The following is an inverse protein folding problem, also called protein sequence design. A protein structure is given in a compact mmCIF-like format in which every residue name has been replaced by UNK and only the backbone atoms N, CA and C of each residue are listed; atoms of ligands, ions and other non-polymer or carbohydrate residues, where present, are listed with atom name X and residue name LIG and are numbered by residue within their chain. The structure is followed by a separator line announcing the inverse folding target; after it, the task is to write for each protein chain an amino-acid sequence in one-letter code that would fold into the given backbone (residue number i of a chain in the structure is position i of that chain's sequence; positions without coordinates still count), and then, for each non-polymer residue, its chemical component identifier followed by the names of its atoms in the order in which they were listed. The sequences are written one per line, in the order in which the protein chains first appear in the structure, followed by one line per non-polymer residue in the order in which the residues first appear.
data_IF_834377315876
#
_entry.id   IF_834377315876
#
_cell.length_a   1.000
_cell.length_b   1.000
_cell.length_c   1.000
_cell.angle_alpha   90.00
_cell.angle_beta   90.00
_cell.angle_gamma   90.00
#
_symmetry.space_group_name_H-M   'P 1'
#
loop_
_entity.id
_entity.type
_entity.pdbx_description
1 polymer ?
#
# COMPACT_ATOMS: atom_id res chain seq x y z
N UNK A 1 -8.65 36.83 -50.76
CA UNK A 1 -9.15 35.58 -50.04
C UNK A 1 -8.35 34.77 -49.93
N UNK A 2 -8.02 34.42 -48.77
CA UNK A 2 -7.35 33.63 -48.01
C UNK A 2 -7.65 32.52 -47.34
N UNK A 3 -7.77 31.66 -46.95
CA UNK A 3 -8.63 30.56 -46.35
C UNK A 3 -7.57 30.55 -45.17
N UNK A 4 -7.83 30.48 -43.89
CA UNK A 4 -6.66 30.04 -42.90
C UNK A 4 -7.60 29.59 -41.48
N UNK A 5 -8.01 28.32 -41.37
CA UNK A 5 -8.00 27.94 -39.88
C UNK A 5 -9.11 28.00 -39.03
N UNK A 6 -10.19 27.71 -38.96
CA UNK A 6 -11.08 27.22 -37.68
C UNK A 6 -9.99 26.10 -36.98
N UNK A 7 -9.57 26.19 -36.11
CA UNK A 7 -8.53 24.94 -35.21
C UNK A 7 -9.46 25.08 -33.84
N UNK A 8 -10.67 24.48 -34.10
CA UNK A 8 -11.51 23.67 -32.64
C UNK A 8 -10.44 23.19 -31.91
N UNK A 9 -9.98 24.18 -30.72
CA UNK A 9 -9.51 23.01 -29.27
C UNK A 9 -9.84 22.48 -28.76
N UNK A 10 -10.78 21.15 -29.30
CA UNK A 10 -11.87 20.12 -27.58
C UNK A 10 -10.61 19.06 -27.32
N UNK A 11 -9.49 19.72 -26.22
CA UNK A 11 -9.17 18.41 -25.17
C UNK A 11 -9.79 19.15 -23.85
N UNK A 12 -11.19 18.17 -23.31
CA UNK A 12 -10.81 17.18 -23.10
C UNK A 12 -10.64 16.95 -21.79
N UNK A 13 -11.54 16.99 -20.68
CA UNK A 13 -11.37 16.56 -19.27
C UNK A 13 -10.10 15.86 -18.96
N UNK A 14 -8.96 16.74 -18.40
CA UNK A 14 -8.40 16.22 -17.19
C UNK A 14 -8.53 16.67 -15.89
N UNK A 15 -9.35 16.26 -15.36
CA UNK A 15 -10.31 16.31 -13.83
C UNK A 15 -8.75 16.13 -12.87
N UNK A 16 -7.95 17.51 -12.78
CA UNK A 16 -7.30 17.34 -12.08
C UNK A 16 -8.23 17.15 -10.63
N UNK A 17 -7.93 16.29 -10.48
CA UNK A 17 -8.50 15.10 -8.96
C UNK A 17 -6.93 15.29 -8.13
N UNK A 18 -6.07 16.18 -8.52
CA UNK A 18 -4.77 16.08 -7.46
C UNK A 18 -5.49 16.31 -6.14
N UNK A 19 -6.59 16.32 -5.64
CA UNK A 19 -6.89 15.82 -4.36
C UNK A 19 -6.12 14.79 -3.25
N UNK A 20 -4.89 14.99 -3.18
CA UNK A 20 -4.39 13.90 -2.17
C UNK A 20 -2.75 15.37 -1.46
N UNK A 21 -3.29 15.92 -2.12
CA UNK A 21 -2.44 16.84 -0.53
C UNK A 21 -3.31 16.30 0.85
N UNK A 22 -2.93 15.50 1.23
CA UNK A 22 -3.33 15.00 2.24
C UNK A 22 -1.49 15.51 2.63
N UNK A 23 -1.31 16.21 3.38
CA UNK A 23 -0.42 17.43 3.73
C UNK A 23 -0.48 16.10 4.90
N UNK A 24 0.94 15.59 5.40
CA UNK A 24 0.91 14.87 6.56
C UNK A 24 1.83 15.41 7.24
N UNK A 25 1.09 16.54 8.06
CA UNK A 25 1.50 17.01 8.80
C UNK A 25 2.36 16.27 9.90
N UNK A 26 3.13 15.44 9.35
CA UNK A 26 4.07 15.19 10.56
C UNK A 26 4.44 16.27 11.69
N UNK A 27 3.53 15.75 12.32
CA UNK A 27 3.49 16.18 13.84
C UNK A 27 3.41 15.02 14.55
N UNK A 28 4.46 14.20 14.69
CA UNK A 28 5.43 13.79 16.15
C UNK A 28 4.07 13.33 16.92
N UNK A 29 3.39 12.65 16.97
CA UNK A 29 2.92 11.26 17.95
C UNK A 29 3.71 10.43 18.02
N UNK A 30 4.18 10.54 18.83
CA UNK A 30 4.95 9.27 19.13
C UNK A 30 3.69 7.89 19.27
N UNK A 31 3.42 7.56 18.22
CA UNK A 31 2.09 7.05 18.60
C UNK A 31 2.39 5.67 18.84
N UNK A 32 2.72 4.90 20.30
CA UNK A 32 2.35 3.52 20.35
C UNK A 32 1.82 2.78 19.55
N UNK A 33 1.82 1.97 18.45
CA UNK A 33 1.14 1.19 17.54
C UNK A 33 0.42 0.93 18.61
N UNK A 34 -1.20 0.35 18.01
CA UNK A 34 -1.99 -0.22 19.25
C UNK A 34 -1.76 -1.75 18.69
N UNK A 35 -1.94 -2.20 19.59
CA UNK A 35 -1.68 -4.18 19.58
C UNK A 35 -2.23 -4.81 18.21
N UNK A 36 -2.90 -3.92 16.97
CA UNK A 36 -3.22 -5.11 16.39
C UNK A 36 -2.01 -4.59 15.28
N UNK A 37 -2.16 -3.44 15.55
CA UNK A 37 -0.53 -2.55 14.69
C UNK A 37 -0.06 -3.00 14.62
N UNK A 38 0.55 -3.41 16.04
CA UNK A 38 2.16 -4.55 16.75
C UNK A 38 1.86 -6.02 16.09
N UNK A 39 0.96 -6.76 15.96
CA UNK A 39 0.89 -8.11 15.52
C UNK A 39 0.80 -8.15 13.87
N UNK A 40 0.43 -6.66 13.63
CA UNK A 40 0.17 -7.18 11.63
C UNK A 40 1.97 -6.61 11.33
N UNK A 41 2.82 -5.71 12.12
CA UNK A 41 4.01 -5.23 12.00
C UNK A 41 5.15 -6.90 12.36
N UNK A 42 4.53 -7.32 13.81
CA UNK A 42 5.36 -8.89 13.15
C UNK A 42 5.11 -9.84 12.32
N UNK A 43 3.89 -9.76 11.95
CA UNK A 43 3.26 -10.93 10.84
C UNK A 43 4.37 -10.20 9.50
N UNK A 44 4.13 -8.94 9.47
CA UNK A 44 5.11 -8.82 8.45
C UNK A 44 6.49 -8.77 7.82
N UNK A 45 7.02 -9.43 9.63
CA UNK A 45 8.75 -9.82 9.50
C UNK A 45 8.72 -11.14 9.29
N UNK A 46 7.37 -11.80 9.32
CA UNK A 46 7.47 -13.11 9.07
C UNK A 46 6.75 -12.83 6.97
N UNK A 47 6.55 -12.16 6.53
CA UNK A 47 6.44 -12.09 5.29
C UNK A 47 7.48 -11.64 4.42
N UNK A 48 8.44 -10.83 4.89
CA UNK A 48 9.57 -10.27 4.49
C UNK A 48 10.57 -11.19 4.20
N UNK A 49 10.67 -12.38 5.50
CA UNK A 49 11.45 -13.19 5.49
C UNK A 49 11.00 -14.75 4.53
N UNK A 50 9.57 -15.01 4.26
CA UNK A 50 9.60 -15.87 3.52
C UNK A 50 9.71 -15.46 2.07
N UNK A 51 9.21 -14.29 1.87
CA UNK A 51 9.81 -13.25 0.63
C UNK A 51 11.37 -13.75 0.26
N UNK A 52 12.13 -13.51 1.11
CA UNK A 52 13.82 -14.14 1.06
C UNK A 52 14.14 -15.11 0.96
N UNK A 53 13.26 -16.00 1.81
CA UNK A 53 13.27 -17.54 1.11
C UNK A 53 12.59 -18.05 0.00
N UNK A 54 12.11 -17.44 -0.94
CA UNK A 54 11.42 -17.76 -2.02
C UNK A 54 10.25 -18.79 -1.88
N UNK A 55 9.45 -18.45 -0.84
CA UNK A 55 8.52 -18.83 -0.50
C UNK A 55 7.60 -18.60 -1.44
N UNK A 56 6.24 -19.91 -1.99
CA UNK A 56 5.57 -19.70 -3.39
C UNK A 56 4.21 -18.62 -3.06
N UNK A 57 4.13 -18.27 -4.05
CA UNK A 57 2.77 -17.29 -4.05
C UNK A 57 1.71 -17.54 -3.28
N UNK A 58 1.63 -18.96 -3.03
CA UNK A 58 0.15 -19.02 -2.36
C UNK A 58 0.65 -18.54 -0.76
N UNK A 59 1.62 -19.19 -0.24
CA UNK A 59 2.04 -18.90 1.00
C UNK A 59 2.34 -17.65 1.38
N UNK A 60 2.92 -16.63 0.47
CA UNK A 60 3.17 -15.36 0.64
C UNK A 60 1.64 -14.77 0.65
N UNK A 61 0.89 -15.43 -0.12
CA UNK A 61 -0.65 -14.73 0.08
C UNK A 61 -1.20 -15.06 1.59
N UNK A 62 -1.04 -16.20 1.47
CA UNK A 62 -1.76 -16.80 3.03
C UNK A 62 -1.45 -15.83 4.53
N UNK A 63 -0.02 -15.66 4.12
CA UNK A 63 0.74 -14.99 5.06
C UNK A 63 0.49 -13.51 5.23
N UNK A 64 0.30 -12.77 4.07
CA UNK A 64 -0.14 -11.54 3.38
C UNK A 64 -2.02 -11.47 4.37
N UNK A 65 -2.37 -12.42 4.22
CA UNK A 65 -4.06 -12.43 4.74
C UNK A 65 -3.97 -12.27 6.33
N UNK A 66 -3.34 -12.78 6.79
CA UNK A 66 -2.99 -13.11 8.58
C UNK A 66 -2.43 -11.28 8.86
N UNK A 67 -1.75 -10.66 8.13
CA UNK A 67 -1.15 -9.48 8.13
C UNK A 67 -2.09 -8.68 7.95
N UNK A 68 -2.82 -8.80 6.92
CA UNK A 68 -4.04 -8.27 6.49
C UNK A 68 -5.69 -7.63 7.66
N UNK A 69 -5.78 -8.81 8.59
CA UNK A 69 -6.28 -9.21 9.28
C UNK A 69 -6.26 -8.59 10.35
N UNK A 70 -4.60 -8.35 11.11
CA UNK A 70 -4.47 -7.99 12.20
C UNK A 70 -4.50 -6.23 11.93
N UNK A 71 -3.92 -5.78 10.42
CA UNK A 71 -3.74 -4.57 10.54
C UNK A 71 -5.39 -3.49 10.00
N UNK A 72 -6.36 -4.53 9.69
CA UNK A 72 -7.61 -4.41 9.79
C UNK A 72 -8.06 -3.84 10.87
N UNK A 73 -7.62 -4.46 12.18
CA UNK A 73 -8.42 -4.35 13.46
C UNK A 73 -7.82 -3.18 13.80
N UNK A 74 -6.44 -2.49 13.88
CA UNK A 74 -5.90 -1.24 13.79
C UNK A 74 -6.72 -0.30 13.65
N UNK A 75 -6.29 0.99 14.77
CA UNK A 75 -7.09 2.30 15.00
C UNK A 75 -6.20 3.01 13.39
N UNK A 76 -4.71 2.76 13.13
CA UNK A 76 -3.82 3.27 12.52
C UNK A 76 -4.66 2.89 11.00
N UNK A 77 -5.19 4.43 10.58
CA UNK A 77 -5.96 4.24 9.11
C UNK A 77 -4.52 4.20 7.64
N UNK A 78 -3.79 4.60 8.16
CA UNK A 78 -2.46 4.45 7.35
C UNK A 78 -2.10 2.95 6.75
N UNK A 79 -1.67 2.18 8.31
CA UNK A 79 -1.90 0.83 8.32
C UNK A 79 -2.92 -0.38 7.99
N UNK A 80 -4.15 0.21 7.86
CA UNK A 80 -5.41 -0.63 7.32
C UNK A 80 -5.11 -0.27 5.61
N UNK A 81 -4.61 1.09 5.47
CA UNK A 81 -5.04 1.19 4.08
C UNK A 81 -3.57 0.65 2.98
N UNK A 82 -2.30 0.51 3.89
CA UNK A 82 -1.31 -0.14 3.32
C UNK A 82 -1.68 -1.96 3.16
N UNK A 83 -2.54 -2.12 4.29
CA UNK A 83 -2.62 -3.75 4.37
C UNK A 83 -3.73 -3.97 3.33
N UNK A 84 -4.23 -3.37 2.93
CA UNK A 84 -5.45 -3.60 1.68
C UNK A 84 -4.40 -4.11 0.49
N UNK A 85 -3.94 -2.43 -0.27
CA UNK A 85 -2.82 -2.94 -0.82
C UNK A 85 -1.85 -3.77 -1.16
N UNK A 86 -1.35 -4.32 -0.27
CA UNK A 86 -0.30 -5.39 -0.25
C UNK A 86 -1.40 -6.76 -0.07
N UNK A 87 -2.59 -6.95 0.51
CA UNK A 87 -3.57 -7.51 0.11
C UNK A 87 -3.90 -8.09 -1.09
N UNK A 88 -4.34 -7.14 -2.10
CA UNK A 88 -4.41 -6.66 -3.44
C UNK A 88 -3.55 -7.34 -4.60
N UNK A 89 -2.35 -6.84 -4.30
CA UNK A 89 -1.36 -7.40 -5.21
C UNK A 89 -0.31 -8.94 -4.80
N UNK A 90 -0.42 -9.33 -3.46
CA UNK A 90 -0.75 -10.41 -2.83
C UNK A 90 -1.36 -11.42 -3.58
N UNK A 91 -2.56 -11.11 -3.67
CA UNK A 91 -3.94 -11.81 -5.02
C UNK A 91 -3.55 -11.62 -6.08
N UNK A 92 -3.16 -10.58 -6.99
CA UNK A 92 -2.91 -11.08 -8.41
C UNK A 92 -1.59 -11.71 -8.33
N UNK A 93 -0.89 -11.64 -7.65
CA UNK A 93 0.48 -12.84 -7.35
C UNK A 93 0.00 -14.43 -7.77
N UNK A 94 -0.48 -14.41 -6.21
CA UNK A 94 -1.08 -15.88 -6.42
C UNK A 94 -2.18 -16.25 -7.64
N UNK A 95 -3.03 -15.39 -7.99
CA UNK A 95 -3.69 -15.97 -9.22
C UNK A 95 -2.97 -16.05 -10.45
N UNK A 96 -1.38 -15.90 -10.38
CA UNK A 96 -0.75 -16.03 -11.75
C UNK A 96 -0.38 -14.67 -12.45
N UNK A 97 -0.93 -13.94 -11.65
CA UNK A 97 -0.98 -12.50 -12.13
C UNK A 97 0.60 -11.75 -11.64
N UNK A 98 0.59 -10.70 -12.53
CA UNK A 98 1.83 -9.70 -12.41
C UNK A 98 1.38 -8.07 -11.21
N UNK A 99 2.13 -8.49 -9.81
CA UNK A 99 1.30 -7.46 -9.15
C UNK A 99 1.70 -6.24 -9.63
N UNK A 100 1.25 -5.24 -9.48
CA UNK A 100 1.89 -3.91 -10.01
C UNK A 100 3.00 -3.25 -8.61
N UNK A 101 2.72 -3.32 -7.49
CA UNK A 101 3.63 -2.95 -6.66
C UNK A 101 4.07 -3.55 -5.33
N UNK A 102 4.01 -4.88 -5.34
CA UNK A 102 3.62 -5.94 -4.00
C UNK A 102 5.48 -5.39 -3.18
N UNK A 103 5.83 -4.93 -3.91
CA UNK A 103 7.73 -4.85 -3.20
C UNK A 103 7.61 -3.12 -2.47
N UNK A 104 7.17 -2.21 -3.40
CA UNK A 104 7.12 -1.36 -2.99
C UNK A 104 5.70 -1.26 -1.67
N UNK A 105 5.00 -1.82 -1.67
CA UNK A 105 3.57 -1.73 -0.33
C UNK A 105 4.04 -2.34 0.42
N UNK A 106 5.12 -3.36 0.28
CA UNK A 106 6.03 -3.98 1.65
C UNK A 106 7.07 -3.34 2.26
N UNK A 107 7.49 -2.41 1.32
CA UNK A 107 8.40 -1.37 1.69
C UNK A 107 7.99 -0.01 2.59
N UNK A 108 6.36 0.39 1.88
CA UNK A 108 5.67 1.14 2.38
C UNK A 108 5.38 0.75 4.13
N UNK A 109 4.70 -0.76 4.27
CA UNK A 109 4.21 -1.41 5.04
C UNK A 109 5.30 -1.63 6.36
N UNK A 110 6.38 -1.75 6.01
CA UNK A 110 8.06 -1.94 6.68
C UNK A 110 8.26 -0.74 7.49
N UNK A 111 8.10 0.56 6.66
CA UNK A 111 8.46 1.85 6.97
C UNK A 111 7.49 2.45 7.87
N UNK A 112 6.28 2.37 7.87
CA UNK A 112 5.14 2.63 8.85
C UNK A 112 5.48 1.57 10.46
N UNK A 113 5.56 0.25 10.17
CA UNK A 113 6.21 -0.68 10.82
C UNK A 113 7.47 0.01 12.09
N UNK A 114 8.51 0.17 11.65
CA UNK A 114 10.01 1.04 11.85
C UNK A 114 9.87 2.46 12.21
N UNK A 115 8.98 3.23 11.51
CA UNK A 115 8.73 4.62 11.99
C UNK A 115 8.05 4.88 13.48
N UNK A 116 7.55 3.60 14.49
CA UNK A 116 6.72 3.80 15.67
C UNK A 116 7.69 3.13 16.14
N UNK A 117 8.77 1.69 16.14
CA UNK A 117 9.44 1.19 16.25
C UNK A 117 10.70 1.54 17.23
N UNK A 118 10.53 2.72 17.91
CA UNK A 118 12.11 3.32 18.50
C UNK A 118 11.62 4.02 19.73
#
# INVERSE_FOLDING_TARGET
MRPAIVGLVLVGASLAAACSSNAVTGGTGVGVLDPAAQRACAGLQVVLQLRRSGASPAQLRERISVVYDDARQSSNAVMQARAVALFADATVLATGGEPGSLDSDLAGMNAECSGHGA
#
